data_IF_495826386516
#
_entry.id   IF_495826386516
#
_cell.length_a   1.000
_cell.length_b   1.000
_cell.length_c   1.000
_cell.angle_alpha   90.00
_cell.angle_beta   90.00
_cell.angle_gamma   90.00
#
_symmetry.space_group_name_H-M   'P 1'
#
loop_
_entity.id
_entity.type
_entity.pdbx_description
1 polymer ?
#
# COMPACT_ATOMS: atom_id res chain seq x y z
N UNK A 1 -5.77 9.95 -3.15
CA UNK A 1 -4.56 9.13 -2.33
C UNK A 1 -3.39 9.26 -3.34
N UNK A 2 -2.23 9.54 -3.09
CA UNK A 2 -0.98 9.71 -3.61
C UNK A 2 0.31 8.54 -3.69
N UNK A 3 0.77 7.89 -4.45
CA UNK A 3 1.97 6.45 -4.46
C UNK A 3 2.80 6.96 -5.34
N UNK A 4 3.93 7.56 -5.02
CA UNK A 4 5.61 6.97 -5.49
C UNK A 4 6.29 6.29 -5.25
N UNK A 5 6.93 5.60 -6.70
CA UNK A 5 7.96 4.41 -6.47
C UNK A 5 7.90 3.94 -4.82
N UNK A 6 6.88 3.16 -4.80
CA UNK A 6 6.70 1.97 -3.87
C UNK A 6 6.29 0.63 -3.63
N UNK A 7 7.24 -0.51 -4.25
CA UNK A 7 7.14 -1.36 -4.25
C UNK A 7 7.08 -1.61 -6.19
N UNK A 8 5.77 -2.14 -6.64
CA UNK A 8 5.74 -2.28 -8.32
C UNK A 8 4.69 -1.29 -8.02
N UNK A 9 4.64 0.00 -7.84
CA UNK A 9 3.71 0.63 -8.01
C UNK A 9 4.67 1.93 -8.74
N UNK A 10 4.95 2.61 -9.68
CA UNK A 10 5.92 3.39 -9.37
C UNK A 10 5.05 5.25 -9.61
N UNK A 11 3.87 5.38 -9.82
CA UNK A 11 3.12 6.20 -9.69
C UNK A 11 1.86 5.76 -9.62
N UNK A 12 0.91 6.63 -8.88
CA UNK A 12 -0.93 6.38 -8.81
C UNK A 12 -1.10 7.52 -7.91
N UNK A 13 -2.12 8.43 -8.68
CA UNK A 13 -2.44 9.51 -7.69
C UNK A 13 -4.68 9.42 -8.47
N UNK A 14 -5.23 9.07 -7.63
CA UNK A 14 -6.37 8.71 -7.58
C UNK A 14 -7.14 9.14 -5.79
N UNK A 15 -8.41 9.97 -6.62
CA UNK A 15 -9.22 10.03 -5.58
C UNK A 15 -9.80 8.92 -4.66
N UNK A 16 -10.02 9.28 -3.39
CA UNK A 16 -10.89 7.68 -2.62
C UNK A 16 -11.46 8.24 -1.87
N UNK A 17 -12.72 8.04 -1.46
CA UNK A 17 -13.92 7.98 -0.91
C UNK A 17 -14.14 7.16 0.30
N UNK A 18 -15.68 7.19 0.59
CA UNK A 18 -16.02 6.79 1.44
C UNK A 18 -16.01 4.89 1.43
N UNK A 19 -16.23 4.63 -0.18
CA UNK A 19 -15.96 3.37 -0.63
C UNK A 19 -15.54 3.53 -2.13
N UNK A 20 -13.84 2.99 -2.17
CA UNK A 20 -13.39 2.66 -3.32
C UNK A 20 -13.07 1.55 -3.47
N UNK A 21 -13.31 1.01 -4.83
CA UNK A 21 -13.27 -1.01 -5.10
C UNK A 21 -12.00 -0.83 -5.91
N UNK A 22 -11.00 -1.79 -5.06
CA UNK A 22 -9.64 -1.93 -5.91
C UNK A 22 -9.86 -2.83 -7.42
N UNK A 23 -9.55 -3.11 -8.83
CA UNK A 23 -10.41 -4.19 -8.90
C UNK A 23 -8.91 -4.40 -10.17
N UNK A 24 -9.03 -5.27 -10.74
CA UNK A 24 -8.32 -5.80 -11.94
C UNK A 24 -7.20 -7.14 -11.40
N UNK A 25 -6.43 -8.17 -12.78
CA UNK A 25 -5.98 -9.03 -12.74
C UNK A 25 -4.61 -9.27 -11.71
N UNK A 26 -4.62 -10.33 -10.87
CA UNK A 26 -3.25 -10.68 -10.05
C UNK A 26 -1.89 -10.14 -10.55
N UNK A 27 -1.41 -9.89 -9.40
CA UNK A 27 -0.21 -9.06 -9.97
C UNK A 27 0.12 -7.74 -10.78
N UNK A 28 -1.11 -7.23 -10.56
CA UNK A 28 -0.98 -5.71 -11.07
C UNK A 28 -0.96 -4.63 -10.04
N UNK A 29 -0.37 -4.96 -8.71
CA UNK A 29 -0.53 -4.08 -7.71
C UNK A 29 -1.36 -3.91 -6.38
N UNK A 30 -2.00 -4.57 -6.78
CA UNK A 30 -3.28 -4.55 -6.33
C UNK A 30 -3.12 -4.45 -4.15
N UNK A 31 -2.45 -5.27 -3.90
CA UNK A 31 -1.99 -5.58 -2.54
C UNK A 31 -0.93 -4.58 -2.04
N UNK A 32 -0.14 -3.93 -3.01
CA UNK A 32 0.96 -2.92 -2.71
C UNK A 32 0.21 -1.70 -2.57
N UNK A 33 -0.91 -1.45 -2.85
CA UNK A 33 -1.73 -0.15 -2.69
C UNK A 33 -2.39 -0.40 -1.75
N UNK A 34 -2.68 -1.20 -1.35
CA UNK A 34 -3.69 -1.17 0.04
C UNK A 34 -2.93 -1.30 1.21
N UNK A 35 -1.49 -1.77 1.01
CA UNK A 35 -0.63 -1.77 1.86
C UNK A 35 -0.05 -0.46 2.42
N UNK A 36 0.19 0.44 0.97
CA UNK A 36 0.68 1.49 0.82
C UNK A 36 -0.41 2.19 2.03
N UNK A 37 -1.78 2.01 1.73
CA UNK A 37 -2.92 3.03 2.34
C UNK A 37 -2.73 2.39 3.68
N UNK A 38 -2.73 1.23 4.63
CA UNK A 38 -2.66 0.60 5.53
C UNK A 38 -1.26 1.54 6.55
N UNK A 39 -0.13 1.54 5.49
CA UNK A 39 1.32 1.79 6.50
C UNK A 39 1.14 3.63 6.58
N UNK A 40 0.45 4.55 5.42
CA UNK A 40 0.67 5.78 5.62
C UNK A 40 -0.64 5.97 6.45
N UNK A 41 -1.58 5.31 6.37
CA UNK A 41 -2.60 6.33 7.82
C UNK A 41 -2.72 5.22 8.93
N UNK A 42 -2.12 4.21 9.18
CA UNK A 42 -1.80 3.48 10.62
C UNK A 42 -0.27 4.04 11.11
N UNK A 43 0.32 4.58 12.05
CA UNK A 43 2.04 4.63 12.63
C UNK A 43 2.39 3.42 13.39
N UNK A 44 1.43 2.48 14.20
CA UNK A 44 1.45 1.49 14.97
C UNK A 44 1.45 0.36 13.69
N UNK A 45 0.86 0.35 12.47
CA UNK A 45 1.02 -0.97 11.60
C UNK A 45 2.49 -0.49 11.07
N UNK A 46 2.79 0.41 10.69
CA UNK A 46 3.72 1.47 10.13
C UNK A 46 4.87 0.25 11.11
N UNK A 47 5.16 0.68 12.15
CA UNK A 47 6.03 0.02 12.66
C UNK A 47 6.44 -1.45 13.38
N UNK A 48 4.87 -1.73 13.21
CA UNK A 48 5.09 -3.38 13.63
C UNK A 48 5.39 -4.26 11.37
N UNK A 49 5.10 -3.65 10.72
CA UNK A 49 5.45 -4.21 10.03
C UNK A 49 6.56 -4.22 9.08
N UNK A 50 7.71 -2.76 10.11
CA UNK A 50 9.25 -3.01 10.12
C UNK A 50 9.79 -3.96 10.78
N UNK A 51 9.50 -4.57 11.67
CA UNK A 51 9.43 -5.17 12.71
C UNK A 51 9.42 -6.50 12.01
N UNK A 52 8.43 -6.90 11.22
CA UNK A 52 8.35 -8.21 10.07
C UNK A 52 8.96 -8.32 9.49
N UNK A 53 9.51 -7.06 8.74
CA UNK A 53 10.31 -7.00 7.40
C UNK A 53 11.50 -7.64 8.15
N UNK A 54 12.02 -7.13 9.10
CA UNK A 54 13.58 -7.59 9.60
C UNK A 54 14.19 -8.99 9.99
N UNK A 55 12.42 -9.90 10.16
CA UNK A 55 12.63 -10.92 10.18
C UNK A 55 12.49 -12.01 8.80
N UNK A 56 12.23 -11.19 8.29
CA UNK A 56 12.06 -11.98 6.45
C UNK A 56 13.30 -11.73 6.13
N UNK A 57 14.54 -10.87 5.97
CA UNK A 57 15.81 -10.83 5.83
C UNK A 57 16.93 -11.18 6.91
#
# INVERSE_FOLDING_TARGET
>A
MRIRNYKSIRECDVPVGSLTLLVGANGTGKSNFDLYAARANSPSFDKLWREVEKLLT
#
